data_IF_605393645225
#
_entry.id   IF_605393645225
#
_cell.length_a   1.000
_cell.length_b   1.000
_cell.length_c   1.000
_cell.angle_alpha   90.00
_cell.angle_beta   90.00
_cell.angle_gamma   90.00
#
_symmetry.space_group_name_H-M   'P 1'
#
loop_
_entity.id
_entity.type
_entity.pdbx_description
1 polymer ?
#
# COMPACT_ATOMS: atom_id res chain seq x y z
N UNK A 1 14.21 -0.19 7.60
CA UNK A 1 13.02 -1.09 7.87
C UNK A 1 13.40 -2.21 9.09
N UNK A 2 14.08 -2.56 8.46
CA UNK A 2 14.25 -3.80 9.73
C UNK A 2 15.19 -3.57 11.38
N UNK A 3 15.82 -2.74 11.65
CA UNK A 3 15.74 -1.88 13.01
C UNK A 3 14.84 -1.63 13.91
N UNK A 4 14.17 -1.21 13.34
CA UNK A 4 12.54 -0.37 13.72
C UNK A 4 11.75 -1.65 14.24
N UNK A 5 11.75 -2.79 13.51
CA UNK A 5 11.18 -3.97 13.65
C UNK A 5 11.49 -4.92 14.72
N UNK A 6 12.80 -4.83 14.47
CA UNK A 6 13.74 -5.75 15.44
C UNK A 6 13.88 -4.91 16.73
N UNK A 7 13.47 -3.88 16.93
CA UNK A 7 13.80 -3.13 18.43
C UNK A 7 12.05 -3.34 19.21
N UNK A 8 11.30 -2.78 18.21
CA UNK A 8 9.69 -2.46 18.83
C UNK A 8 9.15 -3.55 18.33
N UNK A 9 9.23 -4.86 17.27
CA UNK A 9 8.06 -5.27 16.99
C UNK A 9 8.09 -6.74 17.19
N UNK A 10 9.38 -7.23 16.70
CA UNK A 10 9.65 -8.77 16.89
C UNK A 10 9.93 -9.14 18.51
N UNK A 11 10.43 -8.47 19.85
CA UNK A 11 10.55 -9.27 20.91
C UNK A 11 9.32 -9.16 21.49
N UNK A 12 8.17 -8.42 20.89
CA UNK A 12 7.33 -7.62 21.77
C UNK A 12 5.73 -8.92 20.80
N UNK A 13 6.16 -9.06 20.31
CA UNK A 13 5.03 -9.45 19.60
C UNK A 13 4.11 -10.92 20.37
N UNK A 14 4.94 -11.66 20.96
CA UNK A 14 4.82 -12.87 22.18
C UNK A 14 3.99 -12.67 23.27
N UNK A 15 4.23 -10.87 23.39
CA UNK A 15 3.50 -10.81 24.71
C UNK A 15 2.72 -9.57 24.55
N UNK A 16 1.98 -9.61 23.16
CA UNK A 16 1.27 -8.56 22.90
C UNK A 16 -0.30 -9.21 22.99
N UNK A 17 -1.45 -8.23 23.80
CA UNK A 17 -2.76 -8.70 24.38
C UNK A 17 -3.28 -9.13 23.22
N UNK A 18 -2.79 -8.22 22.15
CA UNK A 18 -3.50 -8.36 20.90
C UNK A 18 -2.76 -7.95 19.53
N UNK A 19 -3.15 -8.89 18.55
CA UNK A 19 -2.37 -9.16 17.19
C UNK A 19 -3.55 -9.09 16.30
N UNK A 20 -3.55 -7.40 15.43
CA UNK A 20 -4.54 -7.08 14.48
C UNK A 20 -3.48 -6.81 13.05
N UNK A 21 -4.25 -7.82 12.14
CA UNK A 21 -3.83 -7.37 10.80
C UNK A 21 -5.23 -6.66 10.13
N UNK A 22 -4.65 -5.72 9.44
CA UNK A 22 -5.98 -4.49 8.89
C UNK A 22 -5.32 -4.99 7.25
N UNK A 23 -3.98 -5.24 6.94
CA UNK A 23 -4.24 -5.80 5.42
C UNK A 23 -5.62 -6.29 4.64
N UNK A 24 -5.86 -5.70 3.56
CA UNK A 24 -7.00 -6.64 3.05
C UNK A 24 -6.32 -7.17 1.45
N UNK A 25 -7.00 -8.40 1.04
CA UNK A 25 -6.57 -8.60 -0.19
C UNK A 25 -6.51 -7.64 -1.19
N UNK A 26 -7.72 -7.33 -1.19
CA UNK A 26 -8.36 -6.53 -2.60
C UNK A 26 -7.45 -4.87 -2.72
N UNK A 27 -6.64 -4.22 -1.81
CA UNK A 27 -6.20 -2.93 -1.23
C UNK A 27 -5.11 -3.11 -2.65
N UNK A 28 -4.06 -3.81 -3.09
CA UNK A 28 -3.39 -3.71 -3.82
C UNK A 28 -4.06 -3.60 -5.65
N UNK A 29 -5.60 -4.36 -5.90
CA UNK A 29 -6.41 -4.15 -6.92
C UNK A 29 -6.79 -2.46 -6.75
N UNK A 30 -6.84 -1.69 -5.59
CA UNK A 30 -7.42 -0.96 -5.64
C UNK A 30 -6.44 0.39 -6.24
N UNK A 31 -5.38 0.07 -5.46
CA UNK A 31 -3.90 1.43 -5.08
C UNK A 31 -3.55 1.16 -6.59
N UNK A 32 -3.43 0.09 -7.61
CA UNK A 32 -2.63 -0.32 -8.98
C UNK A 32 -3.34 0.71 -9.94
N UNK A 33 -4.29 1.28 -10.06
CA UNK A 33 -5.13 2.35 -11.02
C UNK A 33 -4.59 3.78 -10.87
N UNK A 34 -4.59 3.82 -9.13
CA UNK A 34 -3.74 4.80 -9.28
C UNK A 34 -2.17 5.13 -9.06
N UNK A 35 -1.51 4.13 -8.90
CA UNK A 35 -0.45 3.76 -8.65
C UNK A 35 0.38 3.91 -10.34
N UNK A 36 -0.42 3.20 -10.99
CA UNK A 36 0.19 2.00 -12.37
C UNK A 36 0.97 3.43 -13.10
N UNK A 37 0.07 4.05 -13.37
CA UNK A 37 0.53 5.11 -14.73
C UNK A 37 1.60 6.02 -13.76
N UNK A 38 1.84 6.46 -12.27
CA UNK A 38 2.64 7.12 -11.42
C UNK A 38 3.96 6.26 -12.04
N UNK A 39 3.85 5.25 -11.79
CA UNK A 39 5.17 3.97 -11.76
C UNK A 39 6.03 3.92 -13.15
N UNK A 40 5.28 3.93 -14.13
CA UNK A 40 4.83 3.88 -15.21
C UNK A 40 6.11 5.26 -16.01
N UNK A 41 5.43 6.78 -15.39
CA UNK A 41 5.88 7.66 -15.72
C UNK A 41 7.61 7.79 -15.25
N UNK A 42 7.99 7.19 -14.71
CA UNK A 42 9.21 7.59 -13.75
C UNK A 42 10.45 7.60 -14.75
N UNK A 43 11.40 8.05 -14.80
CA UNK A 43 12.65 8.88 -16.09
C UNK A 43 13.65 7.40 -15.48
N UNK A 44 14.35 6.81 -16.57
CA UNK A 44 15.18 5.92 -16.78
C UNK A 44 16.20 6.58 -15.34
N UNK A 45 16.37 7.99 -15.52
CA UNK A 45 17.61 9.08 -15.66
C UNK A 45 17.28 9.31 -13.66
N UNK A 46 15.80 8.86 -13.02
CA UNK A 46 15.68 9.12 -11.52
C UNK A 46 16.34 7.92 -11.23
N UNK A 47 16.97 8.24 -9.81
CA UNK A 47 17.34 7.38 -8.47
C UNK A 47 16.43 6.92 -8.42
N UNK A 48 14.71 7.19 -8.39
CA UNK A 48 14.02 5.53 -7.82
C UNK A 48 13.30 5.08 -9.09
N UNK A 49 14.11 5.58 -10.05
CA UNK A 49 13.75 4.06 -11.61
C UNK A 49 13.67 2.67 -11.28
N UNK A 50 14.67 2.33 -10.62
CA UNK A 50 14.93 0.62 -10.35
C UNK A 50 13.53 0.23 -9.11
N UNK A 51 13.24 1.20 -7.94
CA UNK A 51 12.21 0.62 -7.41
C UNK A 51 10.79 1.01 -7.74
N UNK A 52 10.04 1.66 -8.77
CA UNK A 52 9.44 1.63 -9.94
C UNK A 52 8.98 0.98 -10.26
N UNK A 53 10.13 0.22 -11.42
CA UNK A 53 9.83 -0.78 -11.69
C UNK A 53 10.08 -2.17 -10.82
N UNK A 54 10.55 -1.88 -10.10
CA UNK A 54 10.15 -3.04 -8.73
C UNK A 54 8.52 -3.43 -8.60
N UNK A 55 8.00 -1.59 -8.38
CA UNK A 55 6.38 -1.94 -7.73
C UNK A 55 5.66 -1.74 -8.72
N UNK A 56 5.80 -1.45 -9.96
CA UNK A 56 5.13 -1.73 -11.32
C UNK A 56 4.85 -3.35 -11.57
N UNK A 57 5.86 -4.06 -11.13
CA UNK A 57 6.16 -5.79 -11.37
C UNK A 57 5.33 -6.00 -10.13
N UNK A 58 5.66 -6.20 -9.00
CA UNK A 58 4.40 -6.18 -8.04
C UNK A 58 2.88 -6.22 -8.02
N UNK A 59 2.70 -5.16 -8.58
CA UNK A 59 1.34 -4.68 -8.98
C UNK A 59 0.89 -5.23 -10.41
N UNK A 60 1.81 -5.23 -10.92
CA UNK A 60 1.30 -6.24 -12.48
C UNK A 60 -0.05 -7.15 -12.78
N UNK A 61 0.12 -7.94 -11.98
CA UNK A 61 -0.62 -9.31 -12.16
C UNK A 61 -1.74 -8.84 -10.93
N UNK A 62 -2.16 -7.73 -10.50
CA UNK A 62 -3.05 -7.55 -10.29
C UNK A 62 -4.31 -7.15 -10.91
N UNK A 63 -5.64 -7.16 -10.92
CA UNK A 63 -6.73 -6.35 -11.95
C UNK A 63 -6.71 -5.12 -10.89
N UNK A 64 -7.43 -4.25 -11.14
CA UNK A 64 -7.98 -2.90 -10.93
C UNK A 64 -9.60 -3.46 -10.13
N UNK A 65 -9.63 -2.94 -9.14
CA UNK A 65 -10.62 -2.53 -8.32
C UNK A 65 -11.62 -1.27 -8.48
N UNK A 66 -12.42 -0.97 -8.33
CA UNK A 66 -13.20 0.17 -8.70
C UNK A 66 -13.30 0.81 -7.29
N UNK A 67 -13.07 2.44 -6.31
CA UNK A 67 -13.13 2.54 -5.20
C UNK A 67 -14.74 2.84 -4.82
N UNK A 68 -15.65 2.80 -5.94
CA UNK A 68 -16.93 2.83 -4.91
C UNK A 68 -17.43 1.07 -4.48
N UNK A 69 -16.40 0.31 -4.49
CA UNK A 69 -16.30 -1.33 -3.99
C UNK A 69 -15.83 -1.33 -2.66
N UNK A 70 -15.23 -0.11 -2.43
CA UNK A 70 -14.12 0.00 -0.57
C UNK A 70 -15.14 1.04 0.06
N UNK A 71 -15.14 0.30 1.17
CA UNK A 71 -16.04 0.62 2.57
C UNK A 71 -15.62 2.35 2.66
N UNK A 72 -16.30 3.46 3.02
CA UNK A 72 -15.97 4.79 2.66
C UNK A 72 -15.29 5.11 4.01
N UNK A 73 -15.52 3.97 4.89
CA UNK A 73 -14.18 3.84 6.15
C UNK A 73 -12.79 3.51 6.36
N UNK A 74 -12.76 3.13 4.84
CA UNK A 74 -11.45 2.08 4.76
C UNK A 74 -10.62 3.41 4.89
N UNK A 75 -9.05 2.81 5.32
CA UNK A 75 -7.86 3.89 5.54
C UNK A 75 -7.24 3.76 3.71
N UNK A 76 -7.31 3.19 3.63
CA UNK A 76 -7.01 2.89 1.77
C UNK A 76 -7.72 3.98 1.09
N UNK A 77 -9.17 4.55 1.37
CA UNK A 77 -9.49 5.72 0.46
C UNK A 77 -8.80 7.20 0.80
N UNK A 78 -7.51 7.14 1.93
CA UNK A 78 -6.33 8.42 1.55
C UNK A 78 -6.31 8.32 0.41
N UNK A 79 -5.43 7.17 -0.38
CA UNK A 79 -5.21 7.19 -1.45
C UNK A 79 -6.60 7.58 -3.15
N UNK A 80 -7.30 7.14 -2.18
CA UNK A 80 -8.30 7.95 -3.38
C UNK A 80 -9.24 8.53 -3.25
N UNK A 81 -10.21 9.10 -4.37
CA UNK A 81 -11.40 10.10 -4.00
C UNK A 81 -12.13 9.82 -3.06
N UNK A 82 -12.45 9.90 -1.49
CA UNK A 82 -13.16 10.05 -0.78
C UNK A 82 -13.32 8.82 0.50
N UNK A 83 -11.84 9.71 1.03
CA UNK A 83 -11.93 9.12 2.76
C UNK A 83 -12.69 10.11 3.54
N UNK A 84 -13.18 10.05 4.31
CA UNK A 84 -13.89 10.46 5.44
C UNK A 84 -12.98 11.21 6.66
N UNK A 85 -11.69 10.94 6.81
CA UNK A 85 -10.45 11.40 7.42
C UNK A 85 -10.18 12.66 6.87
N UNK A 86 -10.07 13.71 7.72
CA UNK A 86 -9.57 15.07 8.13
C UNK A 86 -8.45 15.16 8.31
N UNK A 87 -7.06 15.37 8.31
CA UNK A 87 -5.73 15.59 9.00
C UNK A 87 -5.96 17.60 8.59
#
# INVERSE_FOLDING_TARGET
>A
MREGEDKNIFPYQENADYMFNSSLTYEIGVIRKHAWKLLLGVSPSSSAYMEAKRLSGLIANCKDIADSLVPYNSIIREFTDGSIFRY
#
